data_IF_484860929220
#
_entry.id   IF_484860929220
#
_cell.length_a   1.000
_cell.length_b   1.000
_cell.length_c   1.000
_cell.angle_alpha   90.00
_cell.angle_beta   90.00
_cell.angle_gamma   90.00
#
_symmetry.space_group_name_H-M   'P 1'
#
loop_
_entity.id
_entity.type
_entity.pdbx_description
1 polymer ?
#
# COMPACT_ATOMS: atom_id res chain seq x y z
N UNK A 1 6.63 8.09 7.40
CA UNK A 1 5.05 8.55 6.53
C UNK A 1 4.68 7.13 6.09
N UNK A 2 5.22 5.83 6.10
CA UNK A 2 4.36 4.79 5.97
C UNK A 2 3.48 4.32 6.91
N UNK A 3 3.35 4.63 8.22
CA UNK A 3 2.51 4.29 9.15
C UNK A 3 1.21 4.80 8.70
N UNK A 4 0.90 6.18 8.60
CA UNK A 4 0.14 7.46 8.35
C UNK A 4 -0.54 7.17 7.49
N UNK A 5 0.64 6.78 5.94
CA UNK A 5 -0.71 7.31 5.13
C UNK A 5 -0.85 5.40 4.72
N UNK A 6 -1.21 4.31 5.34
CA UNK A 6 -1.51 3.32 5.54
C UNK A 6 -2.59 3.16 6.04
N UNK A 7 -2.39 3.54 7.30
CA UNK A 7 -3.68 3.81 8.40
C UNK A 7 -4.43 5.35 7.91
N UNK A 8 -4.53 5.93 6.97
CA UNK A 8 -5.79 6.64 5.97
C UNK A 8 -5.64 8.28 7.18
N UNK A 9 -4.21 8.33 7.56
CA UNK A 9 -4.39 9.32 8.66
C UNK A 9 -4.18 10.73 7.91
N UNK A 10 -3.23 10.57 6.41
CA UNK A 10 -3.38 11.93 5.65
C UNK A 10 -4.08 12.08 4.60
N UNK A 11 -5.42 11.36 5.03
CA UNK A 11 -6.41 11.58 3.91
C UNK A 11 -7.55 12.94 4.53
N UNK A 12 -6.97 13.82 3.86
CA UNK A 12 -7.88 15.14 3.80
C UNK A 12 -8.86 15.34 2.75
N UNK A 13 -9.58 14.15 1.26
CA UNK A 13 -9.88 14.22 0.20
C UNK A 13 -9.68 13.23 -0.87
N UNK A 14 -8.17 12.69 -0.47
CA UNK A 14 -7.33 12.19 -1.39
C UNK A 14 -6.90 11.03 -0.95
N UNK A 15 -7.77 9.86 -1.40
CA UNK A 15 -7.00 8.52 -0.37
C UNK A 15 -4.98 8.48 -1.08
N UNK A 16 -4.60 8.02 -0.44
CA UNK A 16 -3.23 7.83 -0.66
C UNK A 16 -2.64 6.71 0.07
N UNK A 17 -2.16 5.78 -0.57
CA UNK A 17 -1.60 4.35 -0.38
C UNK A 17 -0.27 3.99 -1.09
N UNK A 18 0.91 4.59 -0.46
CA UNK A 18 2.33 3.71 -1.25
C UNK A 18 2.22 2.75 -1.49
N UNK A 19 3.24 1.91 -2.65
CA UNK A 19 3.59 0.87 -2.95
C UNK A 19 5.23 1.25 -3.25
N UNK A 20 5.85 0.25 -2.32
CA UNK A 20 7.45 0.31 -2.00
C UNK A 20 8.01 -0.98 -2.23
N UNK A 21 9.16 -1.05 -2.67
CA UNK A 21 10.00 -2.27 -2.47
C UNK A 21 9.84 -2.80 -1.01
N UNK A 22 9.74 -3.88 -0.94
CA UNK A 22 9.41 -4.41 0.60
C UNK A 22 11.14 -4.64 0.88
N UNK A 23 11.17 -4.40 2.40
CA UNK A 23 12.94 -4.37 3.37
C UNK A 23 12.89 -5.89 3.28
N UNK A 24 13.14 -6.43 2.33
CA UNK A 24 13.43 -7.99 1.71
C UNK A 24 14.27 -8.52 1.07
N UNK A 25 15.49 -9.08 1.17
CA UNK A 25 15.60 -10.07 -0.15
C UNK A 25 14.80 -10.56 -0.93
N UNK A 26 14.94 -10.34 -2.55
CA UNK A 26 14.23 -10.81 -3.54
C UNK A 26 15.55 -11.75 -3.87
N UNK A 27 14.81 -12.96 -4.74
CA UNK A 27 15.96 -14.02 -5.38
C UNK A 27 15.78 -13.49 -6.59
N UNK A 28 16.63 -13.93 -7.33
CA UNK A 28 17.14 -13.62 -8.35
C UNK A 28 16.08 -14.19 -9.51
N UNK A 29 15.29 -13.54 -10.22
CA UNK A 29 14.39 -14.29 -11.27
C UNK A 29 14.19 -13.37 -12.64
N UNK A 30 13.85 -13.87 -13.42
CA UNK A 30 12.67 -13.08 -14.29
C UNK A 30 12.41 -11.60 -13.67
N UNK A 31 12.35 -10.63 -14.56
CA UNK A 31 11.74 -9.38 -14.08
C UNK A 31 10.02 -9.50 -13.65
N UNK A 32 9.63 -9.75 -14.18
CA UNK A 32 7.93 -10.17 -14.10
C UNK A 32 7.77 -11.14 -12.83
N UNK A 33 8.58 -11.77 -12.29
CA UNK A 33 8.23 -12.64 -11.33
C UNK A 33 8.94 -12.32 -9.81
N UNK A 34 10.00 -11.45 -10.15
CA UNK A 34 10.15 -10.45 -9.05
C UNK A 34 9.52 -9.50 -8.45
N UNK A 35 8.65 -8.83 -9.52
CA UNK A 35 7.56 -7.74 -9.50
C UNK A 35 6.50 -8.20 -8.87
N UNK A 36 6.12 -9.33 -9.28
CA UNK A 36 4.72 -10.26 -8.76
C UNK A 36 5.40 -10.66 -7.18
N UNK A 37 6.75 -10.86 -6.80
CA UNK A 37 7.16 -11.27 -5.66
C UNK A 37 7.04 -9.95 -4.38
N UNK A 38 7.60 -8.76 -5.42
CA UNK A 38 7.72 -7.67 -4.55
C UNK A 38 6.33 -7.07 -4.48
N UNK A 39 5.35 -7.35 -4.61
CA UNK A 39 4.29 -6.81 -4.87
C UNK A 39 3.47 -5.53 -5.47
N UNK A 40 4.43 -5.49 -6.48
CA UNK A 40 4.61 -4.10 -7.32
C UNK A 40 4.12 -4.16 -8.96
N UNK A 41 3.09 -5.23 -8.81
CA UNK A 41 2.87 -5.66 -10.22
C UNK A 41 1.02 -4.83 -10.31
N UNK A 42 0.74 -4.74 -11.81
CA UNK A 42 -0.01 -4.14 -11.99
C UNK A 42 -1.48 -4.53 -11.51
N UNK A 43 -1.84 -6.09 -11.36
CA UNK A 43 -2.57 -6.64 -10.73
C UNK A 43 -2.58 -6.42 -9.03
N UNK A 44 -1.93 -6.06 -8.45
CA UNK A 44 -1.56 -5.75 -7.44
C UNK A 44 -1.83 -4.44 -7.12
N UNK A 45 -1.89 -3.33 -8.13
CA UNK A 45 -2.14 -2.00 -7.65
C UNK A 45 -3.25 -1.83 -7.87
N UNK A 46 -4.11 -2.83 -8.52
CA UNK A 46 -5.58 -2.72 -9.09
C UNK A 46 -6.10 -3.21 -7.51
N UNK A 47 -5.35 -3.98 -7.22
CA UNK A 47 -6.19 -4.80 -5.49
C UNK A 47 -6.24 -3.46 -4.65
N UNK A 48 -5.20 -2.98 -4.57
CA UNK A 48 -4.88 -1.68 -3.98
C UNK A 48 -5.69 -1.18 -4.38
N UNK A 49 -6.27 -0.56 -4.86
CA UNK A 49 -7.17 0.38 -5.32
C UNK A 49 -8.65 0.51 -4.72
N UNK A 50 -8.51 -1.06 -5.28
CA UNK A 50 -9.78 -1.49 -4.75
C UNK A 50 -10.47 -1.63 -3.47
N UNK A 51 -9.24 -2.01 -2.56
CA UNK A 51 -8.86 -1.76 -0.73
C UNK A 51 -9.24 -0.72 0.03
N UNK A 52 -8.49 0.26 -1.15
CA UNK A 52 -8.33 1.30 -0.93
C UNK A 52 -9.78 2.11 -0.88
N UNK A 53 -10.26 2.15 -1.94
CA UNK A 53 -11.88 2.67 -1.80
C UNK A 53 -12.33 2.04 -1.36
N UNK A 54 -12.63 0.87 -0.64
CA UNK A 54 -13.82 0.10 0.15
C UNK A 54 -13.08 0.48 1.22
N UNK A 55 -12.16 0.58 2.06
CA UNK A 55 -11.88 1.44 3.31
C UNK A 55 -12.71 2.88 3.99
N UNK A 56 -13.14 2.56 4.57
CA UNK A 56 -13.28 3.60 5.84
C UNK A 56 -12.43 4.60 6.31
N UNK A 57 -12.72 6.05 6.43
CA UNK A 57 -11.56 6.60 7.12
C UNK A 57 -10.99 6.02 8.18
N UNK A 58 -9.98 5.61 8.74
CA UNK A 58 -9.42 5.40 9.93
C UNK A 58 -9.86 6.65 10.81
N UNK A 59 -10.68 6.13 12.08
CA UNK A 59 -10.72 7.35 13.05
C UNK A 59 -9.55 7.50 13.71
N UNK A 60 -8.76 8.51 13.81
CA UNK A 60 -7.60 8.93 14.59
C UNK A 60 -7.84 8.30 16.04
N UNK A 61 -6.57 7.78 17.03
CA UNK A 61 -6.80 7.41 17.99
C UNK A 61 -7.48 8.42 19.07
N UNK A 62 -8.85 8.53 19.74
CA UNK A 62 -8.77 9.65 20.89
C UNK A 62 -7.75 9.35 21.74
N UNK A 63 -7.29 10.16 21.87
CA UNK A 63 -6.40 10.51 22.71
C UNK A 63 -7.10 10.78 24.42
N UNK A 64 -6.91 9.63 25.28
CA UNK A 64 -7.18 10.12 26.42
C UNK A 64 -6.09 11.01 27.55
#
# INVERSE_FOLDING_TARGET
>A
MHFLAHAGLLEKGLKLRPMVLPDRFIEHNTQDLQYDEAGLNAAQIVAMVINTLNSEKAQAPALL
#
